data_IF_248201293527
#
_entry.id   IF_248201293527
#
_cell.length_a   1.000
_cell.length_b   1.000
_cell.length_c   1.000
_cell.angle_alpha   90.00
_cell.angle_beta   90.00
_cell.angle_gamma   90.00
#
_symmetry.space_group_name_H-M   'P 1'
#
loop_
_entity.id
_entity.type
_entity.pdbx_description
1 polymer ?
#
# COMPACT_ATOMS: atom_id res chain seq x y z
N UNK A 1 -9.27 8.93 -4.46
CA UNK A 1 -9.66 8.10 -3.07
C UNK A 1 -11.20 8.30 -2.63
N UNK A 2 -11.20 7.39 -2.76
CA UNK A 2 -13.02 7.34 -2.03
C UNK A 2 -13.23 7.09 -0.83
N UNK A 3 -13.19 7.68 -0.18
CA UNK A 3 -13.80 7.01 1.65
C UNK A 3 -15.11 6.10 1.47
N UNK A 4 -14.64 5.47 2.17
CA UNK A 4 -15.64 3.92 3.00
C UNK A 4 -16.35 4.60 4.43
N UNK A 5 -17.54 4.61 3.64
CA UNK A 5 -18.71 5.16 5.03
C UNK A 5 -18.99 4.16 5.90
N UNK A 6 -18.65 2.50 5.91
CA UNK A 6 -18.82 1.47 6.65
C UNK A 6 -17.62 1.43 7.47
N UNK A 7 -16.23 1.07 7.40
CA UNK A 7 -15.12 0.24 7.89
C UNK A 7 -13.78 1.30 7.16
N UNK A 8 -13.24 2.16 7.88
CA UNK A 8 -12.13 3.09 7.99
C UNK A 8 -10.83 2.67 7.12
N UNK A 9 -11.12 2.35 5.78
CA UNK A 9 -10.79 2.53 4.32
C UNK A 9 -10.95 3.02 3.39
N UNK A 10 -9.71 3.28 2.69
CA UNK A 10 -9.94 3.93 1.34
C UNK A 10 -10.01 2.96 0.08
N UNK A 11 -11.13 3.72 -0.52
CA UNK A 11 -10.98 2.84 -1.93
C UNK A 11 -10.38 3.50 -2.88
N UNK A 12 -9.46 3.16 -3.78
CA UNK A 12 -8.54 3.58 -4.48
C UNK A 12 -8.59 3.07 -6.01
N UNK A 13 -9.06 3.49 -6.55
CA UNK A 13 -9.79 3.65 -8.45
C UNK A 13 -8.69 3.75 -8.94
N UNK A 14 -8.24 2.97 -10.22
CA UNK A 14 -7.25 2.69 -10.71
C UNK A 14 -7.11 3.17 -11.88
N UNK A 15 -6.05 3.01 -12.72
CA UNK A 15 -6.70 3.24 -14.15
C UNK A 15 -6.45 2.48 -15.05
N UNK A 16 -7.15 2.20 -16.39
CA UNK A 16 -7.28 1.07 -17.37
C UNK A 16 -5.40 0.50 -18.12
N UNK A 17 -4.84 1.44 -18.06
CA UNK A 17 -3.33 1.82 -18.75
C UNK A 17 -2.36 1.38 -18.22
N UNK A 18 -2.18 0.29 -16.63
CA UNK A 18 -1.30 0.16 -15.93
C UNK A 18 -1.14 -0.80 -16.30
N UNK A 19 0.62 -1.44 -16.44
CA UNK A 19 1.46 -2.69 -16.28
C UNK A 19 0.51 -3.97 -14.95
N UNK A 20 -0.33 -5.05 -15.53
CA UNK A 20 -1.12 -5.65 -14.40
C UNK A 20 -0.35 -6.72 -14.06
N UNK A 21 0.00 -7.21 -12.72
CA UNK A 21 0.83 -7.93 -12.28
C UNK A 21 -0.20 -8.74 -11.36
N UNK A 22 -0.03 -10.29 -11.64
CA UNK A 22 -1.08 -10.91 -10.56
C UNK A 22 -0.20 -11.20 -9.36
N UNK A 23 -0.72 -10.62 -8.06
CA UNK A 23 -0.44 -10.76 -7.18
C UNK A 23 -0.70 -12.63 -6.09
N UNK A 24 -0.36 -13.46 -6.29
CA UNK A 24 -1.07 -14.28 -5.10
C UNK A 24 -0.48 -14.84 -3.74
N UNK A 25 -0.82 -14.75 -2.80
CA UNK A 25 -0.12 -15.14 -1.61
C UNK A 25 -0.01 -16.19 -1.28
N UNK A 26 0.38 -17.61 -1.23
CA UNK A 26 0.22 -19.25 -1.09
C UNK A 26 1.25 -19.37 -0.02
N UNK A 27 1.01 -20.53 0.96
CA UNK A 27 1.88 -21.46 1.68
C UNK A 27 3.32 -20.17 2.12
N UNK A 28 3.22 -19.30 2.78
CA UNK A 28 4.12 -18.44 3.01
C UNK A 28 4.95 -17.56 1.84
N UNK A 29 4.44 -17.79 0.71
CA UNK A 29 5.32 -17.42 -0.56
C UNK A 29 4.34 -16.13 -1.16
N UNK A 30 5.13 -15.40 -1.45
CA UNK A 30 4.30 -14.71 -3.21
C UNK A 30 4.64 -14.66 -4.66
N UNK A 31 3.76 -15.33 -4.92
CA UNK A 31 3.96 -15.94 -6.93
C UNK A 31 3.55 -14.45 -7.50
N UNK A 32 4.27 -13.85 -8.16
CA UNK A 32 3.98 -12.89 -9.45
C UNK A 32 4.07 -12.97 -10.72
N UNK A 33 2.77 -13.26 -11.24
CA UNK A 33 2.52 -13.50 -12.90
C UNK A 33 2.59 -11.87 -14.19
N UNK A 34 3.72 -12.04 -14.94
CA UNK A 34 3.21 -10.64 -15.85
C UNK A 34 2.33 -11.04 -16.29
N UNK A 35 2.12 -10.11 -17.66
CA UNK A 35 0.81 -10.18 -18.30
C UNK A 35 1.06 -11.00 -19.43
N UNK A 36 2.75 -11.68 -19.56
CA UNK A 36 3.22 -12.59 -20.57
C UNK A 36 2.96 -14.11 -19.69
N UNK A 37 2.80 -14.01 -18.80
CA UNK A 37 2.50 -15.43 -17.51
C UNK A 37 3.86 -15.66 -17.24
N UNK A 38 4.98 -14.93 -17.09
CA UNK A 38 6.13 -15.22 -17.00
C UNK A 38 6.16 -15.03 -14.80
N UNK A 39 6.57 -15.97 -14.32
CA UNK A 39 6.24 -16.17 -12.97
C UNK A 39 7.41 -16.15 -11.84
N UNK A 40 7.31 -15.72 -11.23
CA UNK A 40 8.27 -15.51 -9.76
C UNK A 40 8.24 -15.81 -8.33
N UNK A 41 8.57 -16.67 -7.52
CA UNK A 41 8.14 -16.24 -6.18
C UNK A 41 9.19 -15.98 -5.28
N UNK A 42 8.73 -15.29 -3.93
CA UNK A 42 9.85 -14.68 -2.86
C UNK A 42 8.81 -15.58 -1.97
N UNK A 43 10.29 -15.33 -0.60
CA UNK A 43 9.05 -15.31 0.42
C UNK A 43 8.32 -14.50 1.08
N UNK A 44 7.31 -14.60 1.72
CA UNK A 44 6.48 -13.82 2.21
C UNK A 44 7.25 -12.87 3.32
N UNK A 45 8.40 -13.22 4.02
CA UNK A 45 8.78 -12.29 5.08
C UNK A 45 9.66 -11.17 3.64
N UNK A 46 10.51 -11.93 2.89
CA UNK A 46 11.39 -10.51 2.12
C UNK A 46 10.18 -10.04 0.84
N UNK A 47 8.89 -10.28 1.10
CA UNK A 47 8.29 -9.15 0.16
C UNK A 47 7.61 -8.19 1.43
N UNK A 48 7.36 -8.85 2.61
CA UNK A 48 6.79 -7.40 3.07
C UNK A 48 7.96 -6.64 4.00
N UNK A 49 9.36 -6.90 3.93
CA UNK A 49 10.03 -6.06 4.10
C UNK A 49 10.81 -4.96 2.43
N UNK A 50 10.06 -5.65 1.60
CA UNK A 50 10.61 -4.60 0.59
C UNK A 50 9.57 -3.91 0.60
N UNK A 51 8.33 -4.49 0.61
CA UNK A 51 7.04 -3.10 0.72
C UNK A 51 6.92 -2.52 1.94
N UNK A 52 7.84 -2.71 2.86
CA UNK A 52 7.89 -1.67 4.03
C UNK A 52 8.93 -0.65 3.75
N UNK A 53 9.84 -1.18 2.61
CA UNK A 53 11.15 -0.08 2.90
C UNK A 53 10.74 0.55 1.66
N UNK A 54 9.93 -0.07 0.67
CA UNK A 54 9.26 1.21 -0.20
C UNK A 54 8.21 1.70 0.13
N UNK A 55 7.33 1.82 1.39
CA UNK A 55 6.79 2.21 1.85
C UNK A 55 7.51 3.54 2.32
N UNK A 56 8.64 3.53 3.19
CA UNK A 56 9.18 4.34 3.62
C UNK A 56 9.90 5.37 2.54
N UNK A 57 10.51 4.83 1.08
CA UNK A 57 10.54 5.62 0.28
C UNK A 57 9.40 6.52 -0.50
N UNK A 58 8.53 5.82 -0.56
CA UNK A 58 7.13 7.05 -0.69
C UNK A 58 6.81 8.18 -0.10
N UNK A 59 6.93 7.85 1.04
CA UNK A 59 6.60 9.08 2.18
C UNK A 59 7.78 9.76 2.30
N UNK A 60 9.00 9.50 2.18
CA UNK A 60 10.37 10.72 2.23
C UNK A 60 10.32 11.17 1.16
N UNK A 61 9.66 10.50 -0.31
CA UNK A 61 9.41 11.15 -2.10
C UNK A 61 8.35 12.42 -1.34
N UNK A 62 7.05 11.93 -1.30
CA UNK A 62 6.18 12.94 -0.91
C UNK A 62 6.69 14.07 -0.09
N UNK A 63 7.18 14.05 0.90
CA UNK A 63 7.35 14.76 2.05
C UNK A 63 6.76 15.05 3.34
N UNK A 64 6.58 16.19 3.99
CA UNK A 64 5.76 16.02 4.62
C UNK A 64 4.34 16.70 4.46
N UNK A 65 3.08 15.86 4.62
CA UNK A 65 1.84 16.27 4.37
C UNK A 65 1.23 17.83 4.76
N UNK A 66 1.61 17.89 5.85
CA UNK A 66 1.52 19.27 6.60
C UNK A 66 1.79 20.67 5.84
N UNK A 67 2.59 20.35 4.53
CA UNK A 67 3.30 21.37 3.75
C UNK A 67 2.26 21.35 2.18
N UNK A 68 1.26 20.59 2.15
CA UNK A 68 0.84 20.07 1.16
C UNK A 68 -0.33 20.87 0.76
N UNK A 69 -0.60 21.49 -0.08
CA UNK A 69 -2.65 22.17 -0.30
C UNK A 69 -3.45 21.62 0.17
N UNK A 70 -4.38 21.95 0.97
CA UNK A 70 -5.57 20.71 1.03
C UNK A 70 -6.34 21.28 0.19
N UNK A 71 -6.60 19.83 -0.18
CA UNK A 71 -8.28 19.95 -0.76
C UNK A 71 -9.42 21.04 -0.40
N UNK A 72 -10.19 22.19 -0.91
CA UNK A 72 -11.18 22.38 -0.01
C UNK A 72 -12.42 21.70 -0.26
N UNK A 73 -12.97 20.61 -1.09
CA UNK A 73 -13.77 19.79 -1.14
C UNK A 73 -13.48 18.90 0.09
N UNK A 74 -14.97 18.64 0.55
CA UNK A 74 -14.91 17.27 2.01
C UNK A 74 -14.93 16.24 1.60
N UNK A 75 -15.30 15.58 0.70
CA UNK A 75 -15.01 14.58 0.01
C UNK A 75 -13.49 13.74 -0.25
N UNK A 76 -12.88 14.69 -1.15
CA UNK A 76 -11.31 14.47 -1.00
C UNK A 76 -10.83 14.69 0.52
N UNK A 77 -11.22 15.88 1.07
CA UNK A 77 -10.10 16.10 2.47
C UNK A 77 -10.40 14.19 3.74
N UNK A 78 -11.89 13.99 3.14
CA UNK A 78 -12.30 12.45 4.16
C UNK A 78 -11.20 10.98 3.37
N UNK A 79 -11.42 11.40 2.46
CA UNK A 79 -10.56 10.34 1.33
C UNK A 79 -9.03 10.68 1.65
N UNK A 80 -8.63 11.64 1.98
CA UNK A 80 -7.06 11.31 2.19
C UNK A 80 -7.21 11.60 4.25
N UNK A 81 -7.59 11.42 4.29
CA UNK A 81 -7.71 11.20 5.83
C UNK A 81 -7.48 9.98 6.42
N UNK A 82 -8.92 9.32 5.92
CA UNK A 82 -8.97 7.94 5.90
C UNK A 82 -7.55 7.12 5.45
N UNK A 83 -7.14 7.42 4.09
CA UNK A 83 -6.07 7.11 3.54
C UNK A 83 -4.84 6.44 4.22
N UNK A 84 -4.95 8.23 5.30
CA UNK A 84 -3.71 8.29 6.18
C UNK A 84 -3.59 7.75 7.01
N UNK A 85 -4.91 7.41 8.08
CA UNK A 85 -5.10 6.37 8.71
C UNK A 85 -4.68 5.21 8.56
N UNK A 86 -5.71 4.36 7.25
CA UNK A 86 -5.29 3.10 7.17
C UNK A 86 -3.90 3.07 6.84
N UNK A 87 -2.83 4.03 5.91
CA UNK A 87 -1.90 3.60 5.67
C UNK A 87 -0.86 3.67 7.22
N UNK A 88 -1.01 4.30 7.56
CA UNK A 88 -0.29 4.12 9.12
C UNK A 88 -0.84 3.46 10.58
N UNK A 89 -2.01 2.41 9.85
CA UNK A 89 -1.94 1.44 10.53
C UNK A 89 -1.41 0.03 10.24
N UNK A 90 -1.95 -0.02 8.58
CA UNK A 90 -1.09 -1.17 7.96
C UNK A 90 0.30 -1.00 8.48
N UNK A 91 1.50 0.00 7.99
CA UNK A 91 2.48 0.40 8.17
C UNK A 91 3.27 -0.23 9.75
N UNK A 92 1.87 0.35 10.52
CA UNK A 92 2.77 -0.09 12.10
C UNK A 92 2.36 -1.76 12.24
N UNK A 93 1.95 -2.54 11.64
CA UNK A 93 1.28 -3.33 12.04
C UNK A 93 2.47 -4.39 11.12
N UNK A 94 2.62 -3.96 9.86
CA UNK A 94 3.25 -4.93 9.34
C UNK A 94 5.03 -4.48 10.28
N UNK A 95 5.28 -3.34 10.34
CA UNK A 95 6.29 -3.13 10.80
C UNK A 95 7.05 -4.36 12.01
N UNK A 96 5.79 -4.52 12.64
CA UNK A 96 6.14 -5.33 14.03
C UNK A 96 6.56 -6.75 13.40
N UNK A 97 5.40 -7.17 12.00
CA UNK A 97 5.74 -8.46 11.97
C UNK A 97 7.43 -8.18 10.95
N UNK A 98 7.72 -7.27 10.45
CA UNK A 98 8.99 -7.70 9.52
C UNK A 98 10.35 -7.59 10.48
N UNK A 99 10.13 -7.02 11.57
CA UNK A 99 11.46 -7.22 12.64
C UNK A 99 11.09 -8.16 13.96
N UNK A 100 10.48 -9.03 14.28
CA UNK A 100 10.05 -10.01 14.61
C UNK A 100 10.99 -11.18 14.60
N UNK A 101 11.39 -11.39 13.13
CA UNK A 101 12.15 -12.50 12.86
C UNK A 101 13.63 -12.43 12.85
N UNK A 102 14.40 -11.87 13.97
CA UNK A 102 15.97 -12.20 14.51
C UNK A 102 15.90 -12.98 15.87
#
# INVERSE_FOLDING_TARGET
>A
MIPNDEKDYVLICGCNNGIDWSVKHENGMVEFTTEKGNKTKIPIDFYINQVIDFTDQVEQFYGNPSEKEVPKDDFDQNGFRQFRTEWNNLKSEWKKTAHNNV
#
